data_IF_810495157507
#
_entry.id   IF_810495157507
#
_cell.length_a   1.000
_cell.length_b   1.000
_cell.length_c   1.000
_cell.angle_alpha   90.00
_cell.angle_beta   90.00
_cell.angle_gamma   90.00
#
_symmetry.space_group_name_H-M   'P 1'
#
loop_
_entity.id
_entity.type
_entity.pdbx_description
1 polymer ?
#
# COMPACT_ATOMS: atom_id res chain seq x y z
N UNK A 1 53.96 -25.32 -25.63
CA UNK A 1 53.22 -24.40 -24.30
C UNK A 1 53.32 -24.13 -23.49
N UNK A 2 53.66 -22.20 -23.08
CA UNK A 2 54.17 -21.59 -22.39
C UNK A 2 53.66 -21.78 -21.39
N UNK A 3 54.37 -22.32 -20.16
CA UNK A 3 54.00 -22.41 -18.40
C UNK A 3 53.33 -21.20 -18.38
N UNK A 4 53.28 -19.93 -18.58
CA UNK A 4 52.56 -18.46 -18.60
C UNK A 4 50.62 -18.76 -18.74
N UNK A 5 50.68 -19.72 -19.94
CA UNK A 5 49.40 -20.05 -20.81
C UNK A 5 48.55 -20.82 -19.45
N UNK A 6 49.32 -22.03 -18.83
CA UNK A 6 48.52 -22.75 -18.07
C UNK A 6 48.47 -22.44 -16.53
N UNK A 7 49.23 -21.13 -16.43
CA UNK A 7 48.96 -20.70 -15.08
C UNK A 7 47.94 -20.04 -15.27
N UNK A 8 47.47 -19.29 -15.88
CA UNK A 8 46.51 -18.28 -16.43
C UNK A 8 44.87 -19.06 -16.78
N UNK A 9 45.97 -20.15 -17.01
CA UNK A 9 44.44 -20.92 -17.25
C UNK A 9 44.09 -21.69 -16.11
N UNK A 10 44.68 -22.18 -14.82
CA UNK A 10 44.52 -22.59 -13.74
C UNK A 10 44.04 -21.18 -12.44
N UNK A 11 44.35 -20.29 -13.04
CA UNK A 11 44.08 -18.79 -12.02
C UNK A 11 42.38 -18.20 -12.60
N UNK A 12 42.43 -18.01 -14.14
CA UNK A 12 41.10 -18.09 -14.30
C UNK A 12 39.90 -19.27 -13.93
N UNK A 13 40.62 -20.43 -13.65
CA UNK A 13 39.31 -21.71 -13.07
C UNK A 13 39.05 -21.25 -11.71
N UNK A 14 40.05 -20.76 -11.12
CA UNK A 14 40.28 -20.41 -9.86
C UNK A 14 38.95 -19.28 -9.51
N UNK A 15 39.09 -18.80 -10.11
CA UNK A 15 38.08 -17.41 -10.21
C UNK A 15 36.44 -17.20 -10.65
N UNK A 16 36.26 -19.01 -11.52
CA UNK A 16 35.20 -19.51 -11.87
C UNK A 16 34.14 -20.43 -10.71
N UNK A 17 34.97 -20.46 -9.75
CA UNK A 17 34.57 -21.60 -9.26
C UNK A 17 33.77 -20.50 -7.67
N UNK A 18 34.00 -19.52 -7.63
CA UNK A 18 32.93 -18.49 -6.79
C UNK A 18 31.38 -18.46 -7.18
N UNK A 19 31.05 -19.58 -6.58
CA UNK A 19 29.57 -19.27 -6.72
C UNK A 19 29.06 -18.16 -5.57
N UNK A 20 28.33 -17.49 -6.55
CA UNK A 20 27.77 -15.84 -5.52
C UNK A 20 26.87 -16.56 -4.77
N UNK A 21 27.22 -16.86 -3.38
CA UNK A 21 26.21 -17.28 -2.60
C UNK A 21 25.34 -16.38 -2.16
N UNK A 22 24.24 -16.08 -2.97
CA UNK A 22 23.25 -14.98 -3.05
C UNK A 22 22.28 -15.19 -1.57
N UNK A 23 22.58 -16.02 -0.98
CA UNK A 23 22.14 -16.03 0.58
C UNK A 23 23.33 -15.49 1.37
N UNK A 24 24.65 -15.71 1.16
CA UNK A 24 25.49 -14.48 1.64
C UNK A 24 24.86 -12.99 1.62
N UNK A 25 24.69 -12.79 0.22
CA UNK A 25 24.71 -11.47 -0.42
C UNK A 25 23.55 -10.96 0.15
N UNK A 26 22.56 -11.69 0.03
CA UNK A 26 21.28 -11.40 1.28
C UNK A 26 21.30 -10.80 2.65
N UNK A 27 22.33 -11.67 3.29
CA UNK A 27 22.51 -11.53 4.40
C UNK A 27 23.43 -10.15 5.08
N UNK A 28 24.54 -9.93 4.19
CA UNK A 28 25.37 -8.64 3.90
C UNK A 28 24.44 -7.57 3.41
N UNK A 29 23.33 -7.74 3.03
CA UNK A 29 22.60 -6.70 2.32
C UNK A 29 22.23 -5.86 3.79
N UNK A 30 21.44 -7.15 4.25
CA UNK A 30 20.10 -6.89 5.10
C UNK A 30 20.58 -6.29 6.28
N UNK A 31 21.96 -6.99 6.72
CA UNK A 31 23.00 -6.21 7.87
C UNK A 31 23.46 -4.93 7.73
N UNK A 32 23.67 -4.61 6.21
CA UNK A 32 24.40 -2.93 5.77
C UNK A 32 22.55 -2.25 6.34
N UNK A 33 21.41 -2.61 6.04
CA UNK A 33 20.45 -2.05 6.08
C UNK A 33 20.08 -1.46 7.57
N UNK A 34 20.13 -3.04 8.68
CA UNK A 34 20.04 -2.65 9.64
C UNK A 34 20.94 -1.91 10.07
N UNK A 35 21.67 -1.55 10.03
CA UNK A 35 23.03 -1.18 10.44
C UNK A 35 22.87 0.57 10.33
N UNK A 36 22.31 0.95 8.91
CA UNK A 36 22.44 1.86 8.41
C UNK A 36 20.70 2.54 9.35
N UNK A 37 19.49 1.66 9.52
CA UNK A 37 18.35 2.25 10.17
C UNK A 37 18.66 2.03 11.66
N UNK A 38 19.64 1.47 12.21
CA UNK A 38 19.68 1.86 13.82
C UNK A 38 20.71 3.18 13.79
N UNK A 39 21.62 3.92 12.98
CA UNK A 39 22.66 5.54 12.52
C UNK A 39 20.70 6.26 12.25
N UNK A 40 20.05 5.99 11.29
CA UNK A 40 19.31 7.01 11.07
C UNK A 40 18.28 6.87 12.43
N UNK A 41 17.96 6.25 13.32
CA UNK A 41 16.81 6.21 14.53
C UNK A 41 15.83 5.57 14.18
N UNK A 42 15.80 4.83 12.62
CA UNK A 42 14.80 4.43 12.32
C UNK A 42 14.67 2.94 13.00
N UNK A 43 12.98 3.08 13.11
CA UNK A 43 12.31 2.06 14.17
C UNK A 43 11.71 1.44 12.58
N UNK A 44 12.79 0.00 12.28
CA UNK A 44 12.49 -0.30 10.93
C UNK A 44 11.08 -1.87 10.72
N UNK A 45 10.81 -1.92 12.36
CA UNK A 45 9.61 -2.85 12.57
C UNK A 45 8.72 -2.26 12.85
N UNK A 46 8.84 -1.20 12.86
CA UNK A 46 7.82 -0.18 13.19
C UNK A 46 6.72 0.09 11.63
N UNK A 47 7.62 0.13 10.71
CA UNK A 47 7.32 0.75 9.54
C UNK A 47 7.29 -0.72 8.48
N UNK A 48 7.48 -1.96 8.99
CA UNK A 48 7.45 -3.44 8.52
C UNK A 48 6.19 -3.59 9.25
N UNK A 49 5.86 -3.94 10.65
CA UNK A 49 5.25 -4.81 10.89
C UNK A 49 3.73 -4.76 10.25
N UNK A 50 3.00 -3.68 9.67
CA UNK A 50 2.00 -3.58 8.90
C UNK A 50 1.62 -4.65 7.19
N UNK A 51 2.59 -4.68 6.94
CA UNK A 51 2.72 -5.92 6.11
C UNK A 51 2.36 -7.03 6.55
N UNK A 52 2.73 -7.50 8.04
CA UNK A 52 2.11 -8.40 8.40
C UNK A 52 0.22 -8.32 8.14
N UNK A 53 -0.57 -7.27 8.63
CA UNK A 53 -1.80 -7.35 8.52
C UNK A 53 -2.33 -7.17 6.31
N UNK A 54 -1.16 -6.74 5.91
CA UNK A 54 -1.26 -6.91 4.24
C UNK A 54 -1.16 -8.40 4.12
N UNK A 55 -0.39 -9.25 4.65
CA UNK A 55 -0.13 -10.47 3.92
C UNK A 55 -1.38 -11.17 4.22
N UNK A 56 -1.60 -10.88 5.75
CA UNK A 56 -2.99 -11.69 5.84
C UNK A 56 -3.92 -11.57 5.32
N UNK A 57 -4.82 -10.11 4.91
CA UNK A 57 -5.76 -9.58 4.28
C UNK A 57 -5.40 -10.10 2.76
N UNK A 58 -4.42 -10.15 1.79
CA UNK A 58 -4.35 -10.74 0.68
C UNK A 58 -4.15 -12.42 0.74
N UNK A 59 -3.91 -13.09 1.71
CA UNK A 59 -4.14 -14.09 1.67
C UNK A 59 -5.84 -14.96 2.26
N UNK A 60 -6.67 -13.97 2.68
CA UNK A 60 -8.09 -13.95 2.34
C UNK A 60 -8.64 -13.95 1.46
N UNK A 61 -8.19 -12.98 0.94
CA UNK A 61 -8.73 -12.58 -0.90
C UNK A 61 -8.05 -14.16 -1.96
N UNK A 62 -7.34 -14.73 -1.64
CA UNK A 62 -6.47 -15.57 -2.83
C UNK A 62 -7.67 -16.62 -2.97
N UNK A 63 -8.45 -16.78 -2.79
CA UNK A 63 -9.55 -17.33 -2.90
C UNK A 63 -10.22 -17.38 -4.26
N UNK A 64 -11.26 -16.13 -3.99
CA UNK A 64 -11.25 -15.48 -5.51
C UNK A 64 -10.12 -14.90 -6.21
N UNK A 65 -9.23 -14.70 -6.08
CA UNK A 65 -7.95 -14.35 -6.90
C UNK A 65 -7.68 -15.48 -8.01
N UNK A 66 -7.96 -16.74 -7.36
CA UNK A 66 -8.15 -17.85 -7.92
C UNK A 66 -9.16 -18.77 -8.41
N UNK A 67 -10.45 -18.12 -8.42
CA UNK A 67 -11.74 -18.24 -8.81
C UNK A 67 -11.72 -17.74 -9.97
N UNK A 68 -12.39 -18.59 -11.05
CA UNK A 68 -12.74 -18.34 -12.47
C UNK A 68 -14.24 -18.27 -12.54
N UNK A 69 -14.42 -18.25 -14.05
CA UNK A 69 -15.90 -18.26 -14.57
C UNK A 69 -16.90 -19.49 -14.04
N UNK A 70 -15.93 -20.58 -14.33
CA UNK A 70 -16.52 -21.76 -14.19
C UNK A 70 -16.39 -23.10 -12.81
N UNK A 71 -15.41 -22.40 -12.54
CA UNK A 71 -15.09 -22.42 -10.59
C UNK A 71 -14.73 -21.70 -9.94
N UNK A 72 -15.92 -21.03 -9.33
CA UNK A 72 -16.28 -20.08 -8.07
C UNK A 72 -15.82 -20.84 -6.73
N UNK A 73 -14.95 -20.39 -5.98
CA UNK A 73 -14.32 -20.60 -4.64
C UNK A 73 -15.64 -20.24 -3.65
N UNK A 74 -15.78 -21.93 -2.77
CA UNK A 74 -16.79 -21.78 -1.78
C UNK A 74 -16.45 -20.91 -0.50
N UNK A 75 -15.06 -20.39 -1.07
CA UNK A 75 -13.99 -19.64 0.05
C UNK A 75 -14.33 -18.17 -0.51
N UNK A 76 -15.02 -17.58 -1.47
CA UNK A 76 -14.85 -16.38 -1.68
C UNK A 76 -15.34 -15.40 -0.67
N UNK A 77 -15.92 -15.90 0.00
CA UNK A 77 -16.63 -14.87 0.68
C UNK A 77 -15.47 -14.02 1.71
N UNK A 78 -14.75 -15.31 1.74
CA UNK A 78 -13.43 -14.07 2.63
C UNK A 78 -12.82 -12.82 2.02
N UNK A 79 -13.18 -12.38 0.74
CA UNK A 79 -12.90 -11.33 -0.07
C UNK A 79 -13.11 -10.02 0.58
N UNK A 80 -14.29 -10.07 0.93
CA UNK A 80 -14.91 -8.86 1.77
C UNK A 80 -14.30 -8.30 2.53
N UNK A 81 -13.91 -9.45 3.68
CA UNK A 81 -13.18 -8.89 4.92
C UNK A 81 -11.45 -8.68 5.06
N UNK A 82 -10.93 -9.78 3.87
CA UNK A 82 -9.50 -9.99 3.55
C UNK A 82 -9.16 -8.40 2.74
N UNK A 83 -10.30 -7.59 2.01
CA UNK A 83 -9.92 -6.25 1.37
C UNK A 83 -9.75 -5.13 2.49
N UNK A 84 -10.16 -5.53 3.35
CA UNK A 84 -10.89 -4.64 4.79
C UNK A 84 -9.44 -4.56 5.42
N UNK A 85 -9.33 -5.99 5.51
CA UNK A 85 -7.93 -6.47 6.29
C UNK A 85 -6.55 -5.40 5.80
N UNK A 86 -6.92 -5.57 4.03
CA UNK A 86 -5.60 -4.90 3.62
C UNK A 86 -5.60 -3.90 3.77
N UNK A 87 -6.81 -3.15 3.47
CA UNK A 87 -7.00 -2.01 3.55
C UNK A 87 -6.30 -1.09 5.21
N UNK A 88 -6.64 -1.46 5.75
CA UNK A 88 -6.21 -1.34 7.30
C UNK A 88 -5.16 -1.56 7.49
N UNK A 89 -4.21 -2.66 6.59
CA UNK A 89 -2.61 -2.92 6.74
C UNK A 89 -1.89 -1.40 5.55
N UNK A 90 -2.72 -1.02 4.71
CA UNK A 90 -2.37 -0.31 3.83
C UNK A 90 -2.46 1.29 4.60
N UNK A 91 -3.32 1.57 5.51
CA UNK A 91 -3.76 2.78 6.51
C UNK A 91 -2.12 2.76 6.90
N UNK A 92 -1.95 1.90 8.00
CA UNK A 92 -1.34 1.31 8.98
C UNK A 92 0.45 1.80 8.70
N UNK A 93 0.20 1.18 7.43
CA UNK A 93 1.66 1.51 6.82
C UNK A 93 2.23 3.21 6.08
N UNK A 94 0.99 3.92 5.97
CA UNK A 94 0.72 5.31 5.39
C UNK A 94 1.10 6.02 6.74
N UNK A 95 0.29 5.67 8.27
CA UNK A 95 0.48 6.49 9.21
C UNK A 95 1.55 5.94 9.93
N UNK A 96 2.15 4.86 9.92
CA UNK A 96 3.46 4.63 10.11
C UNK A 96 4.69 5.63 9.84
N UNK A 97 4.20 5.77 8.28
CA UNK A 97 5.65 6.59 7.91
C UNK A 97 5.25 8.35 7.63
N UNK A 98 4.31 8.53 7.75
CA UNK A 98 3.97 10.19 7.84
C UNK A 98 3.85 10.49 10.10
N UNK A 99 3.53 9.79 10.42
CA UNK A 99 3.33 9.85 11.96
C UNK A 99 2.63 9.80 12.54
N UNK A 100 1.19 10.42 11.34
CA UNK A 100 0.37 10.84 11.64
C UNK A 100 -1.22 9.45 12.03
N UNK A 101 -1.05 9.12 13.12
CA UNK A 101 -2.14 7.96 13.55
C UNK A 101 -3.39 8.73 13.85
N UNK A 102 -3.61 10.36 14.50
CA UNK A 102 -4.44 10.68 13.76
C UNK A 102 -5.71 10.32 12.61
N UNK A 103 -5.26 10.33 11.53
CA UNK A 103 -5.34 10.04 10.74
C UNK A 103 -6.75 8.85 10.57
N UNK A 104 -6.23 7.83 11.96
CA UNK A 104 -7.31 6.49 12.24
C UNK A 104 -8.85 7.08 12.51
N UNK A 105 -9.00 8.36 13.03
CA UNK A 105 -10.13 9.31 13.63
C UNK A 105 -11.48 9.41 12.10
N UNK A 106 -10.55 9.24 10.76
CA UNK A 106 -11.87 9.58 9.65
C UNK A 106 -11.57 8.24 8.66
N UNK A 107 -10.43 7.66 8.92
CA UNK A 107 -9.83 6.56 7.83
C UNK A 107 -10.94 5.43 7.66
N UNK A 108 -11.30 4.83 8.64
CA UNK A 108 -12.63 4.15 8.69
C UNK A 108 -13.60 3.52 8.19
N UNK A 109 -13.69 5.56 6.87
CA UNK A 109 -14.67 4.67 5.54
C UNK A 109 -13.80 4.24 4.76
N UNK A 110 -12.38 4.37 4.22
CA UNK A 110 -11.99 3.46 3.70
C UNK A 110 -11.70 2.30 3.58
N UNK A 111 -11.77 1.47 4.69
CA UNK A 111 -11.84 0.32 5.49
C UNK A 111 -13.26 -0.36 4.64
N UNK A 112 -14.45 0.82 4.97
CA UNK A 112 -15.51 -0.11 4.80
C UNK A 112 -15.95 0.27 2.92
N UNK A 113 -15.35 0.80 2.25
CA UNK A 113 -15.02 1.15 0.86
C UNK A 113 -14.08 0.12 0.00
N UNK A 114 -13.05 -0.58 1.14
CA UNK A 114 -12.58 -1.33 0.24
C UNK A 114 -13.13 -2.97 0.96
N UNK A 115 -14.16 -3.17 2.09
CA UNK A 115 -14.87 -4.18 2.33
C UNK A 115 -16.18 -4.50 0.80
N UNK A 116 -16.33 -3.33 0.45
CA UNK A 116 -17.34 -2.86 -0.15
C UNK A 116 -16.83 -3.43 -1.98
N UNK A 117 -15.85 -3.01 -2.41
CA UNK A 117 -15.42 -3.77 -3.01
C UNK A 117 -14.85 -4.85 -3.26
N UNK A 118 -14.13 -5.49 -2.18
CA UNK A 118 -13.82 -6.69 -1.86
C UNK A 118 -15.77 -7.95 -2.18
N UNK A 119 -16.76 -6.75 -1.89
CA UNK A 119 -18.32 -8.09 -2.55
C UNK A 119 -18.36 -7.86 -4.03
N UNK A 120 -18.02 -6.90 -4.48
CA UNK A 120 -18.02 -6.42 -5.47
C UNK A 120 -17.12 -7.85 -6.19
N UNK A 121 -16.00 -7.68 -6.16
CA UNK A 121 -14.59 -8.50 -6.51
C UNK A 121 -15.36 -10.00 -6.40
N UNK A 122 -15.79 -10.04 -5.44
CA UNK A 122 -16.49 -11.48 -5.04
C UNK A 122 -17.49 -11.89 -6.24
N UNK A 123 -18.15 -11.14 -6.74
CA UNK A 123 -19.59 -10.80 -7.41
C UNK A 123 -18.93 -10.71 -8.83
N UNK A 124 -18.17 -10.36 -9.16
CA UNK A 124 -17.61 -10.63 -10.71
C UNK A 124 -17.78 -11.38 -12.03
N UNK A 125 -18.19 -12.32 -11.49
CA UNK A 125 -18.53 -13.75 -12.75
C UNK A 125 -19.71 -14.09 -12.26
N UNK A 126 -20.97 -13.84 -11.44
CA UNK A 126 -22.29 -13.78 -11.54
C UNK A 126 -23.06 -12.70 -12.47
N UNK A 127 -23.23 -13.15 -13.34
CA UNK A 127 -24.46 -11.98 -14.66
C UNK A 127 -25.49 -11.46 -14.03
N UNK A 128 -26.46 -12.34 -13.22
CA UNK A 128 -27.77 -11.80 -12.35
C UNK A 128 -27.36 -10.98 -11.33
N UNK A 129 -26.05 -10.14 -10.92
CA UNK A 129 -25.95 -9.82 -10.26
C UNK A 129 -25.84 -7.99 -10.69
N UNK A 130 -27.30 -7.33 -10.25
CA UNK A 130 -27.44 -6.00 -10.91
C UNK A 130 -26.97 -5.02 -9.86
N UNK A 131 -26.10 -5.69 -8.94
CA UNK A 131 -25.69 -4.82 -7.48
C UNK A 131 -24.31 -4.17 -7.78
N UNK A 132 -23.60 -4.03 -9.22
CA UNK A 132 -22.50 -3.36 -9.72
C UNK A 132 -23.17 -1.96 -9.25
N UNK A 133 -24.16 -1.27 -9.56
CA UNK A 133 -24.74 0.38 -9.38
C UNK A 133 -24.54 0.22 -7.99
N UNK A 134 -24.96 -0.55 -7.07
CA UNK A 134 -25.00 -0.43 -5.57
C UNK A 134 -23.51 -0.05 -5.15
N UNK A 135 -22.89 -1.35 -5.32
CA UNK A 135 -21.49 -1.59 -4.99
C UNK A 135 -20.31 -0.15 -5.46
N UNK A 136 -20.71 0.61 -6.83
CA UNK A 136 -19.78 1.73 -7.06
C UNK A 136 -20.29 3.22 -6.20
N UNK A 137 -21.65 2.83 -6.22
CA UNK A 137 -22.32 4.10 -5.50
C UNK A 137 -21.49 4.06 -4.06
N UNK A 138 -22.18 3.00 -3.28
CA UNK A 138 -21.04 2.82 -1.70
C UNK A 138 -19.58 2.92 -1.92
N UNK A 139 -18.65 2.80 -2.84
CA UNK A 139 -17.77 3.04 -3.03
C UNK A 139 -17.45 4.84 -3.19
N UNK A 140 -18.11 4.89 -3.47
CA UNK A 140 -18.09 6.72 -4.05
C UNK A 140 -18.97 7.08 -2.47
N UNK A 141 -19.41 6.84 -1.68
CA UNK A 141 -20.20 7.22 -1.01
C UNK A 141 -18.93 7.26 0.20
N UNK A 142 -18.15 5.97 0.52
CA UNK A 142 -17.10 5.68 1.39
C UNK A 142 -15.92 7.18 1.26
N UNK A 143 -15.54 7.20 -0.26
CA UNK A 143 -14.34 8.44 -0.45
C UNK A 143 -14.80 9.86 0.09
N UNK A 144 -16.70 10.09 -0.48
CA UNK A 144 -17.04 11.63 -0.14
C UNK A 144 -16.65 11.29 1.23
N UNK A 145 -17.47 10.58 2.24
CA UNK A 145 -17.37 10.41 3.66
C UNK A 145 -15.68 10.40 4.02
N UNK A 146 -14.43 9.64 3.84
CA UNK A 146 -13.49 9.85 4.09
C UNK A 146 -13.45 11.59 3.88
N UNK A 147 -13.25 12.04 2.62
CA UNK A 147 -12.99 13.40 2.49
C UNK A 147 -13.62 14.47 3.48
N UNK A 148 -14.78 14.17 3.71
CA UNK A 148 -15.72 15.11 4.32
C UNK A 148 -15.22 15.25 5.87
N UNK A 149 -14.79 13.89 6.24
CA UNK A 149 -14.96 13.67 7.47
C UNK A 149 -12.98 14.42 7.92
N UNK A 150 -12.00 14.01 6.94
CA UNK A 150 -10.88 14.44 6.77
C UNK A 150 -10.64 15.82 7.17
N UNK A 151 -11.27 16.31 6.55
CA UNK A 151 -11.70 17.74 6.27
C UNK A 151 -11.90 17.98 7.87
N UNK A 152 -13.19 17.90 8.25
CA UNK A 152 -14.03 18.12 9.44
C UNK A 152 -12.74 17.80 10.54
N UNK A 153 -12.06 16.63 10.82
CA UNK A 153 -11.29 16.17 11.75
C UNK A 153 -9.90 16.94 11.75
N UNK A 154 -9.14 17.26 9.91
CA UNK A 154 -7.95 17.74 10.09
C UNK A 154 -8.28 19.28 10.83
N UNK A 155 -8.99 20.10 9.75
CA UNK A 155 -9.64 21.47 10.32
C UNK A 155 -10.16 21.90 11.61
N UNK A 156 -11.40 21.01 12.12
CA UNK A 156 -11.82 21.18 13.25
C UNK A 156 -11.31 21.01 14.40
N UNK A 157 -10.81 19.90 14.85
CA UNK A 157 -10.37 18.68 15.87
C UNK A 157 -8.79 18.75 15.89
N UNK A 158 -7.94 18.63 15.12
CA UNK A 158 -6.72 18.77 15.43
C UNK A 158 -5.85 20.16 14.70
N UNK A 159 -6.33 21.36 14.91
CA UNK A 159 -5.65 22.45 13.95
C UNK A 159 -4.70 22.28 12.69
N UNK A 160 -4.42 21.41 12.60
CA UNK A 160 -3.21 21.19 11.67
C UNK A 160 -3.05 21.86 10.54
N UNK A 161 -3.64 23.34 10.66
CA UNK A 161 -3.29 24.04 9.55
C UNK A 161 -2.05 25.16 9.52
N UNK A 162 -1.53 24.35 8.27
CA UNK A 162 -0.48 24.69 7.54
C UNK A 162 -0.94 26.30 6.64
N UNK A 163 -0.60 27.30 7.31
CA UNK A 163 -0.73 28.52 6.85
C UNK A 163 -0.80 28.89 5.72
N UNK A 164 0.46 27.85 4.57
CA UNK A 164 0.88 28.15 3.31
C UNK A 164 -0.67 27.53 2.26
N UNK A 165 -1.53 26.56 2.81
CA UNK A 165 -2.47 26.17 2.11
C UNK A 165 -3.80 27.09 2.70
N UNK A 166 -4.33 28.15 3.19
CA UNK A 166 -4.94 29.24 3.34
C UNK A 166 -4.34 30.39 2.50
N UNK A 167 -2.83 30.61 1.94
CA UNK A 167 -2.79 31.49 1.17
C UNK A 167 -2.55 31.07 -0.01
N UNK A 168 -2.28 29.42 -0.35
CA UNK A 168 -2.70 29.29 -1.89
C UNK A 168 -3.91 29.10 -2.22
N UNK A 169 -5.22 28.66 -0.94
CA UNK A 169 -6.40 29.09 -1.54
C UNK A 169 -6.69 30.72 -1.91
N UNK A 170 -6.54 31.37 -1.13
CA UNK A 170 -6.47 32.84 -1.24
C UNK A 170 -5.89 32.95 -2.77
N UNK A 171 -4.77 32.83 -3.05
CA UNK A 171 -3.95 33.06 -4.50
C UNK A 171 -5.02 32.52 -5.62
N UNK A 172 -5.38 31.25 -5.29
CA UNK A 172 -6.06 30.55 -6.44
C UNK A 172 -7.49 31.27 -6.72
N UNK A 173 -8.09 31.49 -5.84
CA UNK A 173 -8.94 32.30 -6.00
C UNK A 173 -9.12 33.67 -5.92
N UNK A 174 -7.71 34.59 -6.03
CA UNK A 174 -7.34 35.68 -6.97
C UNK A 174 -7.57 35.36 -8.46
N UNK A 175 -6.34 34.23 -8.70
CA UNK A 175 -6.22 34.01 -9.90
C UNK A 175 -7.41 33.78 -10.78
N UNK A 176 -8.12 32.88 -9.92
CA UNK A 176 -9.66 32.66 -10.65
C UNK A 176 -10.75 33.81 -11.31
N UNK A 177 -10.88 35.03 -10.36
CA UNK A 177 -10.95 36.16 -10.79
C UNK A 177 -9.98 37.30 -11.68
N UNK A 178 -8.95 37.04 -11.81
CA UNK A 178 -8.56 37.59 -12.37
C UNK A 178 -8.54 37.45 -14.02
N UNK A 179 -8.27 35.91 -14.18
CA UNK A 179 -8.83 35.33 -15.67
C UNK A 179 -10.49 34.95 -15.71
N UNK A 180 -11.20 35.22 -14.95
CA UNK A 180 -12.62 35.18 -15.52
C UNK A 180 -12.66 36.73 -16.32
N UNK A 181 -11.96 37.70 -15.86
CA UNK A 181 -12.17 39.25 -16.75
C UNK A 181 -11.54 39.38 -17.85
N UNK A 182 -10.49 38.57 -18.44
CA UNK A 182 -10.29 38.10 -19.54
C UNK A 182 -11.10 37.66 -20.58
#
# INVERSE_FOLDING_TARGET
MSGETVYKAEEAAKMQGREINWPALGFIGAGLFLLAATIFNFHVIYVLWPFFVIGLGLLLMMPSYKSTKEDVSSFSFLTAPGAAITAVGVLLFAMSITGHFEAWAYAWTLVIGAFVWGVGYMKRFDPTSRDHDTVSKLMRWSLYAFVGMALFFEIVVFETFNPLFAVAFIVYGVYLLAKKRQ
#
